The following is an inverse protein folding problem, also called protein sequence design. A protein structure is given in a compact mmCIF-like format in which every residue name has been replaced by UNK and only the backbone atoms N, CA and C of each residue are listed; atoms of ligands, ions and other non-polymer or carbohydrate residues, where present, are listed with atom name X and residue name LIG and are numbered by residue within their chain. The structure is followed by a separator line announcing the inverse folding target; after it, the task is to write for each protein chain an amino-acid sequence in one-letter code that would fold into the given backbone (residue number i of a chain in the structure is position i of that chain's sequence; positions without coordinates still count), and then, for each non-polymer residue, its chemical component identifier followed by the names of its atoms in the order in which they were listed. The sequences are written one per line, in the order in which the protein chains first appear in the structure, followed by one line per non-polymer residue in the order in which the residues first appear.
data_IF_782436019041
#
_entry.id   IF_782436019041
#
_cell.length_a   1.000
_cell.length_b   1.000
_cell.length_c   1.000
_cell.angle_alpha   90.00
_cell.angle_beta   90.00
_cell.angle_gamma   90.00
#
_symmetry.space_group_name_H-M   'P 1'
#
loop_
_entity.id
_entity.type
_entity.pdbx_description
1 polymer ?
#
# COMPACT_ATOMS: atom_id res chain seq x y z
N UNK A 1 -25.38 54.39 1.90
CA UNK A 1 -24.52 53.66 2.20
C UNK A 1 -24.98 52.81 3.75
N UNK A 2 -25.01 51.93 3.16
CA UNK A 2 -25.76 50.90 4.67
C UNK A 2 -26.45 49.32 4.65
N UNK A 3 -26.64 48.77 3.39
CA UNK A 3 -26.81 47.41 3.17
C UNK A 3 -25.66 46.23 3.31
N UNK A 4 -24.62 46.77 3.14
CA UNK A 4 -23.62 45.54 2.73
C UNK A 4 -23.07 45.14 4.25
N UNK A 5 -23.24 45.90 5.73
CA UNK A 5 -22.77 45.17 6.67
C UNK A 5 -23.09 45.01 7.57
N UNK A 6 -24.34 44.42 7.41
CA UNK A 6 -25.43 43.19 8.11
C UNK A 6 -25.25 41.72 7.35
N UNK A 7 -25.14 41.76 6.25
CA UNK A 7 -24.91 40.61 5.39
C UNK A 7 -23.83 40.06 5.94
N UNK A 8 -22.37 40.81 6.06
CA UNK A 8 -21.17 40.45 6.61
C UNK A 8 -20.92 39.78 8.23
N UNK A 9 -21.89 40.51 8.73
CA UNK A 9 -22.47 39.93 10.09
C UNK A 9 -22.77 38.73 10.62
N UNK A 10 -24.32 38.49 9.40
CA UNK A 10 -25.19 37.13 9.29
C UNK A 10 -24.67 36.13 8.91
N UNK A 11 -23.70 36.43 7.88
CA UNK A 11 -22.49 35.18 7.55
C UNK A 11 -21.11 34.84 8.67
N UNK A 12 -21.29 35.39 9.66
CA UNK A 12 -20.33 35.11 10.61
C UNK A 12 -20.65 34.26 11.32
N UNK A 13 -21.58 34.82 11.88
CA UNK A 13 -22.21 33.60 13.08
C UNK A 13 -22.79 32.53 12.59
N UNK A 14 -22.90 32.31 11.41
CA UNK A 14 -23.75 31.32 10.67
C UNK A 14 -22.38 29.98 10.99
N UNK A 15 -21.11 30.55 10.42
CA UNK A 15 -19.74 29.78 9.98
C UNK A 15 -19.46 29.60 11.59
N UNK A 16 -19.91 30.31 12.31
CA UNK A 16 -19.35 30.22 14.05
C UNK A 16 -20.11 28.81 14.37
N UNK A 17 -21.47 28.70 14.25
CA UNK A 17 -22.20 27.27 14.44
C UNK A 17 -22.10 26.28 13.77
N UNK A 18 -21.51 26.53 12.20
CA UNK A 18 -21.33 25.43 11.81
C UNK A 18 -19.86 24.19 12.23
N UNK A 19 -18.93 25.57 12.48
CA UNK A 19 -18.29 24.99 13.10
C UNK A 19 -17.91 24.36 14.39
N UNK A 20 -18.47 24.96 15.56
CA UNK A 20 -18.55 24.10 16.38
C UNK A 20 -19.27 22.48 16.73
N UNK A 21 -20.38 22.54 15.15
CA UNK A 21 -21.40 21.73 15.25
C UNK A 21 -20.20 20.44 14.74
N UNK A 22 -19.08 20.64 13.33
CA UNK A 22 -18.59 19.71 12.97
C UNK A 22 -17.35 19.47 14.12
N UNK A 23 -17.04 20.17 15.23
CA UNK A 23 -16.20 19.52 16.06
C UNK A 23 -16.58 18.65 17.27
N UNK A 24 -17.79 18.81 17.42
CA UNK A 24 -18.74 18.12 18.14
C UNK A 24 -18.79 16.90 17.79
N UNK A 25 -19.26 16.54 16.33
CA UNK A 25 -19.51 15.26 15.70
C UNK A 25 -18.24 14.48 15.31
N UNK A 26 -16.87 15.48 15.11
CA UNK A 26 -15.50 14.94 14.92
C UNK A 26 -15.00 14.18 16.82
N UNK A 27 -15.57 14.74 17.28
CA UNK A 27 -15.09 14.39 18.72
C UNK A 27 -15.94 13.35 19.12
N UNK A 28 -17.42 12.88 18.96
CA UNK A 28 -18.63 11.48 19.21
C UNK A 28 -17.67 10.56 18.53
N UNK A 29 -17.10 11.44 16.99
CA UNK A 29 -16.68 10.05 15.97
C UNK A 29 -15.39 9.39 16.96
N UNK A 30 -14.43 10.03 16.99
CA UNK A 30 -12.99 9.76 18.01
C UNK A 30 -13.36 8.67 19.26
N UNK A 31 -14.47 8.96 20.03
CA UNK A 31 -15.00 8.42 21.42
C UNK A 31 -15.30 7.01 20.22
N UNK A 32 -16.63 6.75 19.85
CA UNK A 32 -16.64 5.55 18.94
C UNK A 32 -15.67 4.83 18.26
N UNK A 33 -14.51 5.51 18.24
CA UNK A 33 -13.25 4.81 17.45
C UNK A 33 -12.67 4.01 18.78
N UNK A 34 -12.40 5.03 20.12
CA UNK A 34 -11.70 4.55 21.05
C UNK A 34 -12.43 3.41 21.82
N UNK A 35 -14.12 3.68 21.60
CA UNK A 35 -15.17 2.17 22.36
C UNK A 35 -14.66 1.57 21.88
N UNK A 36 -14.93 1.10 19.90
CA UNK A 36 -14.91 0.36 19.53
C UNK A 36 -13.48 -0.63 18.95
N UNK A 37 -11.76 -0.24 19.85
CA UNK A 37 -10.72 -0.68 20.04
C UNK A 37 -10.72 -0.20 18.68
N UNK A 38 -10.82 0.33 17.35
CA UNK A 38 -10.60 0.46 16.52
C UNK A 38 -9.32 1.25 16.03
N UNK A 39 -8.10 1.21 15.39
CA UNK A 39 -7.07 1.84 15.02
C UNK A 39 -7.80 2.77 14.26
N UNK A 40 -7.24 4.25 13.95
CA UNK A 40 -7.74 5.68 13.30
C UNK A 40 -7.75 4.72 11.90
N UNK A 41 -8.15 5.31 10.90
CA UNK A 41 -7.90 4.90 9.44
C UNK A 41 -6.35 5.68 8.85
N UNK A 42 -6.28 6.89 9.14
CA UNK A 42 -4.91 7.40 9.07
C UNK A 42 -4.20 6.74 9.60
N UNK A 43 -4.05 6.61 10.29
CA UNK A 43 -2.81 5.49 10.79
C UNK A 43 -2.40 4.16 10.82
N UNK A 44 -3.75 3.87 10.36
CA UNK A 44 -3.64 2.29 9.58
C UNK A 44 -3.09 2.71 8.33
N UNK A 45 -3.19 3.63 7.14
CA UNK A 45 -2.66 4.03 5.94
C UNK A 45 -1.24 4.09 6.26
N UNK A 46 -0.95 5.08 7.33
CA UNK A 46 0.43 5.89 7.58
C UNK A 46 1.40 4.41 7.83
N UNK A 47 0.40 3.45 8.58
CA UNK A 47 1.59 2.11 8.89
C UNK A 47 1.44 1.05 8.18
N UNK A 48 0.69 1.28 7.08
CA UNK A 48 1.11 0.24 5.80
C UNK A 48 1.98 0.83 4.44
N UNK A 49 1.78 2.29 4.45
CA UNK A 49 1.87 2.80 3.06
C UNK A 49 3.68 3.23 3.20
N UNK A 50 3.98 3.57 4.85
CA UNK A 50 5.33 4.00 4.84
C UNK A 50 6.21 2.74 5.07
N UNK A 51 6.07 1.82 5.08
CA UNK A 51 6.83 0.44 5.22
C UNK A 51 7.62 0.65 3.64
N UNK A 52 6.45 0.14 2.68
CA UNK A 52 6.62 0.39 1.10
C UNK A 52 7.75 1.14 0.40
N UNK A 53 7.65 2.86 1.32
CA UNK A 53 8.01 3.72 0.47
C UNK A 53 9.59 4.38 0.62
N UNK A 54 10.17 3.05 1.49
CA UNK A 54 11.97 3.87 1.57
C UNK A 54 12.91 3.67 0.93
N UNK A 55 12.45 3.58 -0.66
CA UNK A 55 13.37 3.61 -1.66
C UNK A 55 13.01 4.38 -2.68
N UNK A 56 14.22 5.23 -3.11
CA UNK A 56 13.70 6.47 -4.28
C UNK A 56 13.66 5.64 -6.02
N UNK A 57 14.55 4.72 -6.03
CA UNK A 57 14.97 4.69 -7.89
C UNK A 57 14.80 3.18 -7.77
N UNK A 58 14.47 2.32 -8.71
CA UNK A 58 14.64 1.14 -8.88
C UNK A 58 15.83 0.26 -8.56
N UNK A 59 15.94 -0.63 -7.64
CA UNK A 59 17.07 -1.33 -7.19
C UNK A 59 17.41 -2.75 -7.97
N UNK A 60 17.88 -2.86 -8.75
CA UNK A 60 18.34 -4.48 -9.40
C UNK A 60 19.44 -5.06 -8.26
N UNK A 61 18.93 -5.80 -7.66
CA UNK A 61 19.94 -6.76 -6.52
C UNK A 61 20.65 -7.28 -7.59
N UNK A 62 21.89 -7.98 -6.74
CA UNK A 62 23.10 -8.60 -7.22
C UNK A 62 22.42 -10.11 -8.41
N UNK A 63 22.72 -10.42 -8.91
CA UNK A 63 22.27 -11.97 -9.89
C UNK A 63 21.98 -13.19 -8.87
N UNK A 64 22.63 -13.63 -7.87
CA UNK A 64 22.91 -14.59 -6.64
C UNK A 64 22.35 -13.84 -5.36
N UNK A 65 21.46 -13.53 -5.87
CA UNK A 65 20.59 -13.44 -4.17
C UNK A 65 19.98 -14.84 -3.74
N UNK A 66 19.38 -14.70 -2.54
CA UNK A 66 18.85 -16.65 -2.78
C UNK A 66 17.57 -16.68 -3.37
N UNK A 67 17.34 -17.65 -3.26
CA UNK A 67 15.71 -18.27 -4.28
C UNK A 67 15.16 -17.81 -3.20
N UNK A 68 13.68 -17.29 -3.72
CA UNK A 68 12.19 -17.02 -2.99
C UNK A 68 12.08 -17.69 -2.04
N UNK A 69 11.64 -17.79 -0.56
CA UNK A 69 10.92 -18.37 0.33
C UNK A 69 9.95 -19.17 -0.48
N UNK A 70 9.56 -20.29 0.47
CA UNK A 70 8.36 -21.49 0.26
C UNK A 70 7.17 -20.51 0.59
N UNK A 71 6.13 -20.34 -1.13
CA UNK A 71 5.13 -20.02 -1.28
C UNK A 71 4.55 -20.13 -1.88
N UNK A 72 3.22 -20.14 -2.08
CA UNK A 72 2.09 -20.75 -2.78
C UNK A 72 1.49 -19.21 -3.38
N UNK A 73 0.68 -19.52 -4.25
CA UNK A 73 -0.28 -18.39 -5.13
C UNK A 73 0.49 -17.34 -5.74
N UNK A 74 1.66 -17.85 -6.16
CA UNK A 74 2.27 -16.63 -6.99
C UNK A 74 1.87 -16.43 -8.14
N UNK A 75 2.09 -15.54 -9.04
CA UNK A 75 2.49 -15.13 -10.54
C UNK A 75 4.21 -16.13 -11.06
N UNK A 76 4.13 -16.67 -11.93
CA UNK A 76 5.07 -17.02 -12.59
C UNK A 76 5.33 -16.58 -14.14
N UNK A 77 5.45 -15.53 -14.85
CA UNK A 77 5.58 -15.35 -16.10
C UNK A 77 7.02 -15.45 -17.28
N UNK A 78 6.76 -15.65 -18.13
CA UNK A 78 8.09 -15.24 -18.83
C UNK A 78 8.10 -13.87 -19.45
N UNK A 79 9.60 -13.31 -19.28
CA UNK A 79 10.01 -11.76 -19.68
C UNK A 79 9.90 -11.98 -21.73
N UNK A 80 9.06 -10.63 -21.82
CA UNK A 80 9.06 -10.56 -23.26
C UNK A 80 10.05 -10.95 -24.12
N UNK A 81 11.28 -9.75 -23.93
CA UNK A 81 12.78 -10.46 -24.91
C UNK A 81 13.61 -11.53 -24.09
N UNK A 82 13.77 -11.65 -22.73
CA UNK A 82 14.46 -12.48 -22.62
C UNK A 82 14.36 -13.86 -21.98
N UNK A 83 15.31 -14.74 -22.18
CA UNK A 83 15.60 -16.04 -21.35
C UNK A 83 15.16 -16.05 -20.04
N UNK A 84 14.28 -14.93 -19.25
CA UNK A 84 14.26 -14.49 -17.64
C UNK A 84 12.78 -14.88 -17.10
N UNK A 85 12.74 -15.75 -16.40
CA UNK A 85 11.41 -15.92 -15.42
C UNK A 85 11.19 -14.47 -14.48
N UNK A 86 9.98 -13.78 -14.36
CA UNK A 86 9.46 -13.12 -13.34
C UNK A 86 8.64 -13.71 -12.62
N UNK A 87 8.48 -13.85 -11.07
CA UNK A 87 8.06 -13.71 -9.95
C UNK A 87 7.86 -12.61 -9.28
N UNK A 88 6.48 -12.66 -8.99
CA UNK A 88 5.71 -11.59 -7.65
C UNK A 88 5.14 -12.57 -6.91
N UNK A 89 4.67 -11.85 -5.85
CA UNK A 89 4.17 -11.78 -4.72
C UNK A 89 3.90 -13.63 -3.95
N UNK A 90 2.17 -13.67 -4.28
CA UNK A 90 2.55 -15.23 -3.38
C UNK A 90 1.99 -14.79 -2.15
N UNK A 91 2.06 -16.13 -1.22
CA UNK A 91 1.55 -16.38 0.11
C UNK A 91 2.19 -17.64 1.06
N UNK A 92 2.44 -17.67 1.99
CA UNK A 92 2.88 -18.78 2.87
C UNK A 92 1.73 -18.93 4.32
N UNK A 93 1.77 -20.10 4.30
CA UNK A 93 1.07 -20.02 5.84
C UNK A 93 1.39 -21.35 6.65
N UNK A 94 2.02 -20.44 7.98
CA UNK A 94 2.90 -21.54 8.90
C UNK A 94 2.27 -22.06 9.70
N UNK A 95 0.59 -22.20 10.03
CA UNK A 95 -0.08 -23.13 10.95
C UNK A 95 -1.16 -22.38 11.76
N UNK A 96 -0.20 -21.04 11.71
CA UNK A 96 -0.94 -19.66 12.51
C UNK A 96 -1.48 -18.43 12.05
N UNK A 97 -0.42 -18.26 10.85
CA UNK A 97 -0.83 -17.26 10.27
C UNK A 97 -0.32 -17.07 8.83
N UNK A 98 -0.93 -16.25 8.23
CA UNK A 98 -0.60 -16.35 6.76
C UNK A 98 0.11 -14.62 6.24
N UNK A 99 1.38 -14.98 5.61
CA UNK A 99 2.60 -13.94 5.47
C UNK A 99 1.91 -13.82 4.08
N UNK A 100 1.52 -12.96 3.53
CA UNK A 100 1.69 -12.16 2.07
C UNK A 100 2.93 -11.49 1.51
N UNK A 101 3.38 -11.75 0.42
CA UNK A 101 4.79 -11.05 -0.43
C UNK A 101 4.14 -10.18 -1.41
N UNK A 102 4.90 -9.43 -1.22
CA UNK A 102 4.90 -8.07 -2.65
C UNK A 102 6.56 -7.58 -3.00
N UNK A 103 7.51 -8.79 -2.72
CA UNK A 103 9.02 -8.77 -3.85
C UNK A 103 8.82 -9.44 -4.98
N UNK A 104 9.17 -9.12 -5.76
CA UNK A 104 9.81 -8.96 -7.10
C UNK A 104 10.82 -9.90 -7.38
N UNK A 105 11.10 -10.91 -8.44
CA UNK A 105 12.33 -11.82 -8.40
C UNK A 105 12.15 -11.83 -9.71
N UNK A 106 13.46 -11.68 -10.55
CA UNK A 106 13.78 -12.40 -11.97
C UNK A 106 14.70 -13.55 -11.99
N UNK A 107 14.47 -14.82 -12.31
CA UNK A 107 15.00 -16.27 -12.32
C UNK A 107 15.86 -15.82 -13.85
N UNK A 108 17.31 -15.68 -14.20
CA UNK A 108 18.30 -15.95 -15.41
C UNK A 108 18.06 -17.21 -15.55
N UNK A 109 17.05 -18.28 -16.60
CA UNK A 109 17.39 -19.26 -17.00
C UNK A 109 18.99 -20.18 -17.50
N UNK A 110 19.56 -19.32 -18.11
CA UNK A 110 20.60 -19.74 -18.34
C UNK A 110 22.36 -19.80 -17.34
N UNK A 111 21.96 -18.65 -16.49
CA UNK A 111 22.49 -18.92 -15.81
C UNK A 111 22.03 -19.68 -14.31
N UNK A 112 20.92 -20.10 -14.28
CA UNK A 112 20.49 -20.56 -13.47
C UNK A 112 19.89 -19.83 -11.75
N UNK A 113 20.21 -18.10 -11.89
CA UNK A 113 20.34 -17.50 -11.04
C UNK A 113 19.53 -16.32 -10.26
N UNK A 114 18.94 -16.25 -9.47
CA UNK A 114 18.23 -15.02 -8.72
C UNK A 114 18.77 -13.50 -8.76
N UNK A 115 17.55 -13.20 -9.11
CA UNK A 115 17.70 -11.49 -9.27
C UNK A 115 16.22 -10.82 -7.75
N UNK A 116 16.64 -9.93 -6.79
CA UNK A 116 15.37 -9.67 -6.75
C UNK A 116 15.74 -7.87 -7.21
N UNK A 117 14.38 -7.55 -6.78
CA UNK A 117 14.19 -6.05 -8.29
C UNK A 117 12.99 -5.96 -6.78
N UNK A 118 13.41 -4.52 -6.33
CA UNK A 118 12.97 -3.08 -5.64
C UNK A 118 12.67 -2.11 -6.47
N UNK A 119 11.32 -1.75 -6.01
CA UNK A 119 11.06 -0.53 -6.98
C UNK A 119 10.35 0.40 -5.55
N UNK A 120 10.32 2.04 -5.66
CA UNK A 120 9.84 2.77 -4.77
C UNK A 120 8.69 2.68 -4.37
N UNK A 121 7.61 2.55 -4.75
CA UNK A 121 6.20 1.96 -4.67
C UNK A 121 5.59 0.50 -5.55
N UNK A 122 6.35 -0.63 -4.72
CA UNK A 122 5.83 -1.96 -5.01
C UNK A 122 3.85 -2.17 -4.94
N UNK A 123 3.93 -2.98 -5.71
CA UNK A 123 2.64 -2.82 -5.76
C UNK A 123 2.28 -3.90 -3.94
N UNK A 124 0.76 -3.19 -2.84
CA UNK A 124 0.90 -4.40 -1.94
C UNK A 124 1.08 -5.55 -2.12
N UNK A 125 1.46 -6.18 -0.78
CA UNK A 125 1.26 -7.94 -0.51
C UNK A 125 0.19 -8.54 -1.22
N UNK A 126 0.18 -9.55 -2.17
CA UNK A 126 -1.02 -9.64 -2.51
C UNK A 126 -0.84 -11.61 -2.99
N UNK A 127 -1.74 -12.34 -2.98
CA UNK A 127 -1.94 -13.72 -3.49
C UNK A 127 -2.95 -13.51 -4.45
N UNK A 128 -2.78 -15.52 -5.60
CA UNK A 128 -3.78 -15.83 -5.95
C UNK A 128 -4.13 -14.61 -7.53
N UNK A 129 -2.93 -13.78 -7.41
CA UNK A 129 -3.30 -12.19 -8.61
C UNK A 129 -2.92 -13.46 -9.49
N UNK A 130 -2.82 -12.36 -11.12
CA UNK A 130 -3.03 -12.54 -12.60
C UNK A 130 -2.10 -11.78 -12.79
N UNK A 131 -0.65 -11.89 -13.27
CA UNK A 131 0.01 -11.29 -14.33
C UNK A 131 0.56 -11.91 -15.29
N UNK A 132 -0.07 -11.29 -16.81
CA UNK A 132 -0.18 -11.49 -17.83
C UNK A 132 1.49 -10.97 -18.34
N UNK A 133 2.23 -12.00 -19.61
CA UNK A 133 3.07 -11.00 -20.07
C UNK A 133 2.62 -10.33 -21.19
N UNK A 134 3.41 -9.14 -21.96
CA UNK A 134 2.89 -8.56 -23.14
C UNK A 134 3.85 -9.18 -23.80
N UNK A 135 3.00 -9.80 -25.12
CA UNK A 135 3.74 -10.47 -26.24
C UNK A 135 3.97 -9.17 -27.27
#
# INVERSE_FOLDING_TARGET
MGKNKDRKKKGAAVQKTATKAKKKTEKELQKQIEQLGEEQIEQLITKHVGKDTAIEAVIIGEPTVTPPSRRANVSLTEHPLKDELILFGGEFFDGRTTILFNDLYIYDIKKQTWKRIQTPQPPPPRSSHQVPSLI
#
